data_IF_589134362986
#
_entry.id   IF_589134362986
#
_cell.length_a   1.000
_cell.length_b   1.000
_cell.length_c   1.000
_cell.angle_alpha   90.00
_cell.angle_beta   90.00
_cell.angle_gamma   90.00
#
_symmetry.space_group_name_H-M   'P 1'
#
loop_
_entity.id
_entity.type
_entity.pdbx_description
1 polymer ?
#
# COMPACT_ATOMS: atom_id res chain seq x y z
N UNK A 1 -19.94 65.42 5.64
CA UNK A 1 -20.41 64.78 6.26
C UNK A 1 -19.81 63.08 5.94
N UNK A 2 -18.60 62.55 6.26
CA UNK A 2 -18.24 61.76 6.12
C UNK A 2 -18.33 60.20 6.25
N UNK A 3 -19.28 59.38 5.32
CA UNK A 3 -19.75 58.17 5.35
C UNK A 3 -18.69 56.58 5.01
N UNK A 4 -17.86 56.89 6.35
CA UNK A 4 -16.55 55.81 6.07
C UNK A 4 -17.44 54.19 6.23
N UNK A 5 -17.15 53.73 5.21
CA UNK A 5 -17.69 52.22 4.57
C UNK A 5 -16.60 51.34 5.33
N UNK A 6 -16.81 50.77 6.07
CA UNK A 6 -15.96 49.55 6.85
C UNK A 6 -15.79 48.81 5.80
N UNK A 7 -14.08 48.66 5.81
CA UNK A 7 -14.50 47.32 4.66
C UNK A 7 -14.07 46.23 5.37
N UNK A 8 -14.48 45.10 5.48
CA UNK A 8 -14.90 43.74 6.14
C UNK A 8 -13.79 43.31 5.26
N UNK A 9 -12.60 42.76 5.81
CA UNK A 9 -11.59 42.16 4.78
C UNK A 9 -12.18 40.74 5.61
N UNK A 10 -12.83 39.78 4.81
CA UNK A 10 -12.93 38.77 5.04
C UNK A 10 -11.86 37.75 4.57
N UNK A 11 -11.16 37.28 5.94
CA UNK A 11 -9.95 36.75 5.45
C UNK A 11 -10.22 35.20 5.34
N UNK A 12 -10.94 34.84 3.98
CA UNK A 12 -11.58 33.11 3.93
C UNK A 12 -9.84 32.57 3.99
N UNK A 13 -9.73 31.67 5.35
CA UNK A 13 -8.36 31.10 4.96
C UNK A 13 -8.94 29.38 4.72
N UNK A 14 -8.46 29.53 3.25
CA UNK A 14 -8.61 28.39 2.42
C UNK A 14 -8.18 27.12 3.48
N UNK A 15 -8.77 26.26 4.33
CA UNK A 15 -7.99 25.02 4.67
C UNK A 15 -7.98 24.58 3.11
N UNK A 16 -6.65 23.98 2.96
CA UNK A 16 -6.28 22.92 1.80
C UNK A 16 -6.86 22.12 2.74
N UNK A 17 -8.59 21.57 2.80
CA UNK A 17 -8.40 20.05 2.75
C UNK A 17 -7.70 19.40 1.97
N UNK A 18 -6.74 18.56 2.84
CA UNK A 18 -5.98 17.30 1.90
C UNK A 18 -7.16 16.54 1.73
N UNK A 19 -6.77 16.26 0.04
CA UNK A 19 -7.42 15.83 -0.92
C UNK A 19 -7.22 14.41 -0.50
N UNK A 20 -8.27 13.65 0.18
CA UNK A 20 -8.35 12.22 0.43
C UNK A 20 -7.68 11.60 -0.68
N UNK A 21 -6.79 10.36 -0.24
CA UNK A 21 -6.46 9.28 -1.29
C UNK A 21 -8.06 9.16 -1.81
N UNK A 22 -8.07 8.81 -3.48
CA UNK A 22 -9.38 8.98 -4.20
C UNK A 22 -9.05 7.71 -5.35
N UNK A 23 -10.45 6.81 -5.14
CA UNK A 23 -10.13 5.74 -5.73
C UNK A 23 -10.82 6.75 -7.25
N UNK A 24 -10.31 6.69 -8.72
CA UNK A 24 -10.94 6.92 -9.34
C UNK A 24 -10.92 5.94 -10.60
N UNK A 25 -12.78 5.46 -11.21
CA UNK A 25 -12.89 4.36 -11.84
C UNK A 25 -12.33 4.35 -13.22
N UNK A 26 -11.50 3.61 -13.50
CA UNK A 26 -10.93 3.32 -15.37
C UNK A 26 -12.54 3.20 -15.78
N UNK A 27 -13.50 1.78 -15.17
CA UNK A 27 -14.78 1.62 -16.04
C UNK A 27 -15.61 1.77 -14.61
N UNK A 28 -16.41 3.22 -15.06
CA UNK A 28 -17.74 3.79 -14.29
C UNK A 28 -18.77 2.27 -13.62
N UNK A 29 -18.65 2.16 -12.09
CA UNK A 29 -20.20 1.13 -12.36
C UNK A 29 -21.26 1.16 -12.54
N UNK A 30 -21.74 0.33 -12.94
CA UNK A 30 -22.70 0.19 -13.49
C UNK A 30 -23.88 -1.06 -13.00
N UNK A 31 -25.57 -0.75 -12.79
CA UNK A 31 -26.23 -1.20 -12.11
C UNK A 31 -26.27 -1.25 -10.50
N UNK A 32 -26.79 -1.72 -10.04
CA UNK A 32 -27.14 -1.79 -8.07
C UNK A 32 -26.02 -2.49 -7.67
N UNK A 33 -25.67 -3.45 -8.21
CA UNK A 33 -24.89 -4.20 -7.38
C UNK A 33 -23.36 -3.82 -7.52
N UNK A 34 -22.74 -3.43 -8.78
CA UNK A 34 -21.55 -2.61 -8.88
C UNK A 34 -21.60 -1.41 -8.51
N UNK A 35 -22.54 -0.72 -8.52
CA UNK A 35 -22.72 0.80 -7.53
C UNK A 35 -22.31 0.40 -5.80
N UNK A 36 -23.18 -0.63 -4.98
CA UNK A 36 -22.88 -0.91 -3.88
C UNK A 36 -21.50 -1.50 -3.55
N UNK A 37 -21.32 -2.53 -4.89
CA UNK A 37 -19.53 -2.49 -4.41
C UNK A 37 -18.46 -1.73 -4.59
N UNK A 38 -18.78 -0.35 -5.32
CA UNK A 38 -18.12 1.25 -5.61
C UNK A 38 -18.32 2.00 -4.17
N UNK A 39 -19.72 1.66 -3.41
CA UNK A 39 -19.64 2.27 -1.95
C UNK A 39 -18.67 1.53 -0.84
N UNK A 40 -18.12 -0.06 -0.89
CA UNK A 40 -17.86 -0.07 -0.13
C UNK A 40 -15.88 0.08 -0.19
N UNK A 41 -15.57 0.16 -1.75
CA UNK A 41 -14.46 0.56 -2.38
C UNK A 41 -13.96 2.39 -1.34
N UNK A 42 -15.21 2.76 -1.50
CA UNK A 42 -14.97 4.33 -1.20
C UNK A 42 -14.84 4.22 0.28
N UNK A 43 -15.49 3.66 1.14
CA UNK A 43 -15.57 3.61 1.70
C UNK A 43 -14.22 2.68 2.63
N UNK A 44 -13.72 1.57 2.33
CA UNK A 44 -12.01 1.91 2.74
C UNK A 44 -11.63 2.46 1.81
N UNK A 45 -11.28 3.23 1.05
CA UNK A 45 -10.40 4.05 0.80
C UNK A 45 -10.11 5.56 1.64
N UNK A 46 -11.29 5.54 2.19
CA UNK A 46 -11.84 6.75 3.23
C UNK A 46 -11.01 6.57 4.24
N UNK A 47 -11.48 5.37 4.75
CA UNK A 47 -10.24 4.56 6.24
C UNK A 47 -9.04 4.57 5.63
N UNK A 48 -8.77 4.20 4.49
CA UNK A 48 -7.24 4.02 4.36
C UNK A 48 -6.48 5.29 4.21
N UNK A 49 -7.26 6.19 3.75
CA UNK A 49 -6.65 7.96 3.96
C UNK A 49 -6.81 8.22 6.02
N UNK A 50 -7.70 7.73 6.67
CA UNK A 50 -7.14 7.73 7.97
C UNK A 50 -6.11 7.53 8.55
N UNK A 51 -5.98 6.09 8.21
CA UNK A 51 -4.87 5.69 8.72
C UNK A 51 -3.66 6.23 8.04
N UNK A 52 -3.40 6.51 6.90
CA UNK A 52 -2.32 7.18 6.00
C UNK A 52 -1.81 8.48 7.05
N UNK A 53 -2.91 9.22 7.52
CA UNK A 53 -2.83 9.98 8.32
C UNK A 53 -2.23 10.20 9.63
N UNK A 54 -2.38 8.50 10.33
CA UNK A 54 -1.87 8.28 11.54
C UNK A 54 -0.71 8.01 11.06
N UNK A 55 -0.11 7.13 10.33
CA UNK A 55 1.26 6.59 9.93
C UNK A 55 2.26 8.07 9.32
N UNK A 56 1.45 9.27 9.33
CA UNK A 56 2.65 10.70 9.20
C UNK A 56 3.04 10.96 10.47
N UNK A 57 1.76 11.12 11.08
CA UNK A 57 1.72 11.39 12.72
C UNK A 57 2.95 10.77 13.63
N UNK A 58 2.85 9.70 13.39
CA UNK A 58 4.12 8.98 13.94
C UNK A 58 5.05 9.14 13.07
N UNK A 59 5.23 9.09 12.20
CA UNK A 59 6.56 9.46 11.47
C UNK A 59 7.04 11.06 12.01
N UNK A 60 6.26 11.70 12.17
CA UNK A 60 6.29 13.26 12.92
C UNK A 60 6.93 13.14 13.73
N UNK A 61 6.89 12.15 14.55
CA UNK A 61 7.88 12.08 15.76
C UNK A 61 8.51 10.64 15.97
N UNK A 62 9.39 9.81 15.12
CA UNK A 62 10.26 8.91 14.36
C UNK A 62 10.63 8.32 15.94
N UNK A 63 11.04 8.66 16.46
CA UNK A 63 11.96 8.47 18.17
C UNK A 63 11.44 8.34 19.19
N UNK A 64 10.38 8.52 19.42
CA UNK A 64 9.32 7.96 20.52
C UNK A 64 9.43 6.63 20.85
N UNK A 65 9.46 6.12 21.97
CA UNK A 65 10.42 4.38 21.99
C UNK A 65 8.93 3.72 21.52
N UNK A 66 7.50 4.63 21.77
CA UNK A 66 6.50 3.88 20.85
C UNK A 66 6.40 3.57 19.74
N UNK A 67 6.52 5.03 18.49
CA UNK A 67 6.67 4.96 17.34
C UNK A 67 8.09 4.14 16.79
N UNK A 68 9.15 4.33 17.06
CA UNK A 68 10.24 3.52 16.93
C UNK A 68 9.82 2.21 17.32
N UNK A 69 9.42 1.26 17.92
CA UNK A 69 8.75 0.35 17.63
C UNK A 69 7.94 -0.03 16.62
N UNK A 70 6.38 0.99 16.65
CA UNK A 70 5.63 0.50 15.50
C UNK A 70 6.84 0.37 14.08
N UNK A 71 7.53 1.50 13.55
CA UNK A 71 8.15 1.54 12.87
C UNK A 71 9.21 0.50 12.20
N UNK A 72 9.66 0.28 13.37
CA UNK A 72 10.71 -1.14 13.39
C UNK A 72 9.71 -2.71 13.48
N UNK A 73 9.09 -2.49 14.09
CA UNK A 73 7.58 -3.61 13.41
C UNK A 73 7.54 -3.89 12.32
N UNK A 74 7.18 -2.40 11.43
CA UNK A 74 6.77 -2.75 10.02
C UNK A 74 7.71 -2.55 9.12
N UNK A 75 9.07 -2.29 9.25
CA UNK A 75 10.06 -2.15 8.16
C UNK A 75 11.46 -2.52 9.06
N UNK A 76 11.93 -3.01 9.92
CA UNK A 76 12.92 -3.55 10.45
C UNK A 76 13.36 -2.34 10.95
N UNK A 77 14.89 -2.56 11.66
CA UNK A 77 15.77 -1.96 12.20
C UNK A 77 16.44 -0.97 11.73
N UNK A 78 16.62 -1.34 10.23
CA UNK A 78 17.58 -0.38 8.79
C UNK A 78 16.86 0.10 8.20
N UNK A 79 15.54 0.81 8.35
CA UNK A 79 14.28 1.52 7.77
C UNK A 79 15.53 2.77 7.22
N UNK A 80 14.84 2.94 6.22
CA UNK A 80 15.02 4.74 5.42
C UNK A 80 14.05 5.37 5.87
N UNK A 81 13.64 5.94 7.03
CA UNK A 81 12.58 6.72 7.41
C UNK A 81 12.21 7.97 6.52
N UNK A 82 13.42 8.58 5.62
CA UNK A 82 13.29 9.20 4.76
C UNK A 82 12.37 8.77 3.29
N UNK A 83 12.33 7.89 2.89
CA UNK A 83 11.82 7.41 1.81
C UNK A 83 10.37 6.88 2.48
N UNK A 84 10.25 6.28 3.70
CA UNK A 84 8.81 5.86 4.27
C UNK A 84 8.00 7.25 4.28
N UNK A 85 8.54 8.61 4.68
CA UNK A 85 7.79 9.56 5.23
C UNK A 85 7.43 9.95 2.83
N UNK A 86 8.36 9.79 2.62
CA UNK A 86 7.98 10.02 0.77
C UNK A 86 7.15 9.63 0.23
N UNK A 87 6.78 8.21 0.93
CA UNK A 87 5.96 6.89 0.26
C UNK A 87 4.71 7.40 0.94
N UNK A 88 4.77 7.81 2.28
CA UNK A 88 3.55 8.35 2.85
C UNK A 88 2.36 9.51 2.72
N UNK A 89 3.73 10.81 2.18
CA UNK A 89 3.46 11.70 1.77
C UNK A 89 2.59 11.80 0.09
N UNK A 90 3.24 10.83 -0.22
CA UNK A 90 2.44 10.57 -1.75
C UNK A 90 1.16 9.49 -1.70
N UNK A 91 1.39 8.89 -0.73
CA UNK A 91 0.09 7.87 -0.71
C UNK A 91 -0.79 8.72 0.03
N UNK A 92 -0.78 10.19 0.81
CA UNK A 92 -1.78 11.07 1.41
C UNK A 92 -2.21 12.18 0.19
N UNK A 93 -1.31 12.24 -0.61
CA UNK A 93 -1.64 13.68 -1.51
C UNK A 93 -2.12 12.87 -2.82
N UNK A 94 -2.10 11.57 -3.46
CA UNK A 94 -2.49 10.82 -4.60
C UNK A 94 -3.65 10.40 -4.65
N UNK A 95 -4.17 10.32 -5.66
CA UNK A 95 -4.96 9.20 -5.73
C UNK A 95 -4.57 7.94 -7.04
N UNK A 96 -5.48 6.86 -6.86
CA UNK A 96 -5.24 5.51 -7.63
C UNK A 96 -6.50 4.97 -8.30
N UNK A 97 -5.79 4.95 -9.46
CA UNK A 97 -6.88 4.84 -10.45
C UNK A 97 -7.66 2.90 -10.11
N UNK A 98 -8.69 2.96 -9.79
CA UNK A 98 -9.47 1.18 -9.86
C UNK A 98 -10.24 1.31 -10.70
N UNK A 99 -9.94 -0.15 -11.54
CA UNK A 99 -10.19 -0.86 -12.94
C UNK A 99 -11.55 -0.71 -12.85
N UNK A 100 -12.67 -1.49 -11.75
CA UNK A 100 -13.73 -1.61 -11.88
C UNK A 100 -14.10 -2.63 -10.52
N UNK A 101 -15.57 -1.95 -10.52
CA UNK A 101 -16.34 -2.06 -9.25
C UNK A 101 -16.83 -3.71 -9.35
N UNK A 102 -16.80 -4.18 -9.92
CA UNK A 102 -16.73 -5.66 -10.76
C UNK A 102 -16.24 -6.70 -9.97
N UNK A 103 -16.41 -7.49 -8.51
CA UNK A 103 -15.65 -8.36 -7.92
C UNK A 103 -14.96 -9.63 -9.27
N UNK A 104 -15.86 -9.75 -10.65
CA UNK A 104 -14.96 -10.68 -10.77
C UNK A 104 -13.62 -10.25 -12.12
N UNK A 105 -13.35 -8.42 -12.16
CA UNK A 105 -12.62 -8.05 -13.44
C UNK A 105 -11.38 -8.31 -12.75
N UNK A 106 -10.93 -9.24 -11.56
CA UNK A 106 -9.38 -9.40 -11.71
C UNK A 106 -9.63 -11.03 -11.91
N UNK A 107 -10.87 -11.53 -11.00
CA UNK A 107 -11.19 -13.21 -11.26
C UNK A 107 -11.05 -13.64 -12.41
N UNK A 108 -12.01 -13.09 -13.39
CA UNK A 108 -11.97 -13.41 -14.99
C UNK A 108 -10.54 -13.59 -15.53
N UNK A 109 -9.48 -12.96 -15.32
CA UNK A 109 -8.39 -12.83 -15.65
C UNK A 109 -7.52 -13.77 -15.33
N UNK A 110 -7.88 -14.56 -14.55
CA UNK A 110 -7.20 -15.94 -13.36
C UNK A 110 -8.42 -17.55 -13.53
N UNK A 111 -9.08 -16.84 -14.92
CA UNK A 111 -10.29 -18.13 -14.97
C UNK A 111 -11.65 -18.07 -14.11
N UNK A 112 -11.76 -17.16 -13.72
CA UNK A 112 -12.80 -17.10 -12.61
C UNK A 112 -12.22 -17.19 -11.34
N UNK A 113 -11.11 -17.56 -10.62
CA UNK A 113 -10.57 -17.99 -9.35
C UNK A 113 -10.31 -17.00 -8.77
N UNK A 114 -10.67 -17.07 -7.72
CA UNK A 114 -11.11 -15.65 -6.36
C UNK A 114 -9.43 -15.03 -6.16
N UNK A 115 -9.64 -13.88 -6.40
CA UNK A 115 -8.38 -13.14 -6.61
C UNK A 115 -8.94 -12.08 -5.21
N UNK A 116 -7.50 -11.35 -4.87
CA UNK A 116 -7.65 -9.97 -3.69
C UNK A 116 -7.74 -8.89 -4.78
N UNK A 117 -6.26 -8.42 -4.87
CA UNK A 117 -6.05 -7.17 -5.52
C UNK A 117 -4.54 -7.37 -6.30
N UNK A 118 -4.38 -6.69 -7.03
CA UNK A 118 -3.21 -6.74 -7.81
C UNK A 118 -3.30 -5.06 -8.66
N UNK A 119 -1.26 -4.89 -8.86
CA UNK A 119 -1.81 -3.66 -9.64
C UNK A 119 -0.37 -4.53 -10.38
N UNK A 120 -0.84 -4.53 -11.91
CA UNK A 120 0.11 -4.93 -12.77
C UNK A 120 1.07 -3.85 -13.33
N UNK A 121 2.51 -4.02 -14.05
CA UNK A 121 2.80 -3.21 -14.52
C UNK A 121 2.06 -2.95 -15.73
N UNK A 122 2.35 -1.84 -16.25
CA UNK A 122 2.78 -1.00 -17.85
C UNK A 122 3.15 -2.15 -19.09
N UNK A 123 3.28 -3.34 -19.09
CA UNK A 123 3.77 -4.07 -19.99
C UNK A 123 3.28 -3.96 -21.66
N UNK A 124 3.78 -3.67 -22.60
CA UNK A 124 4.03 -3.85 -24.22
C UNK A 124 4.19 -5.36 -24.58
N UNK A 125 3.41 -6.20 -25.05
CA UNK A 125 3.68 -7.35 -25.74
C UNK A 125 5.18 -7.34 -26.52
N UNK A 126 5.86 -8.03 -26.33
CA UNK A 126 7.56 -8.26 -26.90
C UNK A 126 8.23 -7.25 -26.41
N UNK A 127 7.84 -6.89 -25.22
CA UNK A 127 9.03 -6.15 -24.56
C UNK A 127 9.13 -6.10 -22.71
N UNK A 128 10.29 -6.38 -22.74
CA UNK A 128 10.51 -7.13 -21.30
C UNK A 128 10.62 -6.32 -19.96
N UNK A 129 10.61 -4.91 -20.67
CA UNK A 129 10.54 -3.69 -19.28
C UNK A 129 9.22 -2.74 -19.53
N UNK A 130 8.33 -2.77 -18.29
CA UNK A 130 7.20 -1.93 -18.23
C UNK A 130 7.63 -0.22 -19.07
N UNK A 131 6.66 -0.23 -19.27
CA UNK A 131 6.77 1.10 -20.41
C UNK A 131 5.56 2.23 -19.28
N UNK A 132 6.17 3.41 -19.26
CA UNK A 132 5.28 4.61 -18.92
C UNK A 132 3.76 4.68 -19.86
N UNK A 133 3.00 5.19 -19.25
CA UNK A 133 1.51 6.03 -19.22
C UNK A 133 1.76 7.14 -19.51
N UNK A 134 0.57 8.00 -20.21
CA UNK A 134 0.25 8.98 -20.75
C UNK A 134 1.39 10.06 -19.24
N UNK A 135 0.78 9.78 -18.01
CA UNK A 135 1.12 10.28 -17.15
C UNK A 135 2.12 9.87 -16.47
N UNK A 136 3.09 9.22 -17.24
CA UNK A 136 4.51 8.43 -16.76
C UNK A 136 4.78 7.31 -15.70
N UNK A 137 3.15 7.15 -15.45
CA UNK A 137 3.36 6.06 -14.33
C UNK A 137 3.35 4.86 -15.44
N UNK A 138 4.58 3.61 -14.41
CA UNK A 138 4.72 2.53 -15.45
C UNK A 138 3.84 1.16 -14.51
N UNK A 139 3.52 2.04 -13.91
CA UNK A 139 2.11 0.65 -13.09
C UNK A 139 0.74 1.22 -13.56
N UNK A 140 -0.48 -0.12 -14.12
CA UNK A 140 -1.65 0.02 -14.24
C UNK A 140 -2.61 0.11 -13.24
N UNK A 141 -3.91 0.12 -13.42
CA UNK A 141 -4.85 0.66 -12.52
C UNK A 141 -4.79 -0.47 -11.44
N UNK A 142 -5.13 0.22 -10.34
CA UNK A 142 -5.70 -1.12 -9.07
C UNK A 142 -7.13 -2.48 -9.51
N UNK A 143 -6.66 -3.66 -9.23
CA UNK A 143 -7.35 -4.37 -10.29
C UNK A 143 -8.17 -5.31 -8.69
N UNK A 144 -9.15 -5.50 -8.03
CA UNK A 144 -10.02 -6.01 -7.24
C UNK A 144 -10.41 -7.50 -7.96
N UNK A 145 -10.15 -8.49 -6.63
CA UNK A 145 -11.17 -9.34 -7.33
C UNK A 145 -12.23 -9.33 -6.54
N UNK A 146 -12.65 -11.03 -6.14
CA UNK A 146 -13.64 -11.17 -5.64
C UNK A 146 -13.60 -11.53 -3.87
N UNK A 147 -12.39 -11.87 -3.93
CA UNK A 147 -11.96 -12.31 -2.11
C UNK A 147 -11.68 -10.63 -1.47
N UNK A 148 -11.32 -9.55 -2.62
CA UNK A 148 -11.42 -8.21 -1.41
C UNK A 148 -12.80 -7.76 -1.04
N UNK A 149 -13.95 -8.02 -1.48
CA UNK A 149 -15.08 -7.73 -1.20
C UNK A 149 -15.40 -8.77 0.00
N UNK A 150 -14.90 -9.55 0.45
CA UNK A 150 -15.37 -10.59 1.13
C UNK A 150 -14.66 -10.10 2.40
N UNK A 151 -13.41 -9.24 2.41
CA UNK A 151 -12.62 -8.65 3.16
C UNK A 151 -13.57 -7.87 4.73
N UNK A 152 -13.13 -7.80 5.85
CA UNK A 152 -13.77 -7.07 7.06
C UNK A 152 -12.87 -5.56 6.53
N UNK A 153 -13.52 -4.36 6.74
CA UNK A 153 -13.60 -3.12 6.51
C UNK A 153 -12.29 -2.35 7.17
N UNK A 154 -11.47 -2.49 7.62
CA UNK A 154 -9.85 -2.87 8.30
C UNK A 154 -9.28 -3.66 7.00
N UNK A 155 -9.03 -4.58 6.78
CA UNK A 155 -8.45 -5.62 5.59
C UNK A 155 -8.89 -4.74 4.12
N UNK A 156 -9.69 -4.53 3.86
CA UNK A 156 -9.94 -3.84 2.70
C UNK A 156 -9.18 -2.36 2.53
N UNK A 157 -9.14 -1.85 3.32
CA UNK A 157 -8.39 -0.50 3.62
C UNK A 157 -6.98 -0.81 3.79
N UNK A 158 -6.47 -2.02 4.37
CA UNK A 158 -5.16 -2.03 4.31
C UNK A 158 -4.84 -2.76 2.48
N UNK A 159 -5.26 -3.65 2.52
CA UNK A 159 -5.10 -4.00 0.53
C UNK A 159 -5.14 -2.59 0.08
N UNK A 160 -5.82 -1.74 0.15
CA UNK A 160 -6.00 -0.37 -1.03
C UNK A 160 -4.33 0.05 -0.79
N UNK A 161 -4.15 0.11 0.71
CA UNK A 161 -2.67 1.05 1.26
C UNK A 161 -1.57 -0.35 0.27
N UNK A 162 -1.50 -1.11 0.33
CA UNK A 162 -0.83 -2.41 -0.36
C UNK A 162 -0.47 -1.54 -1.82
N UNK A 163 -1.59 -1.69 -2.48
CA UNK A 163 -1.56 -1.69 -4.30
C UNK A 163 -1.88 -0.35 -4.82
N UNK A 164 -1.66 1.14 -3.73
CA UNK A 164 -1.24 2.09 -3.78
C UNK A 164 0.04 2.66 -3.77
N UNK A 165 0.58 1.84 -2.52
CA UNK A 165 2.05 1.71 -3.09
C UNK A 165 2.96 1.14 -3.86
N UNK A 166 1.89 0.02 -4.19
CA UNK A 166 2.94 -0.45 -5.78
C UNK A 166 2.54 0.41 -6.99
N UNK A 167 1.33 0.93 -7.23
CA UNK A 167 0.95 2.06 -8.33
C UNK A 167 1.64 3.38 -7.82
N UNK A 168 2.33 4.14 -6.79
CA UNK A 168 2.82 5.07 -6.42
C UNK A 168 4.28 5.60 -6.27
N UNK A 169 4.54 4.35 -5.25
CA UNK A 169 5.88 4.01 -5.03
C UNK A 169 7.34 2.78 -5.98
N UNK A 170 6.25 2.22 -6.74
CA UNK A 170 6.71 0.76 -7.45
C UNK A 170 7.17 -0.07 -6.63
N UNK A 171 6.95 -0.13 -5.52
CA UNK A 171 7.37 -1.23 -4.26
C UNK A 171 7.37 -2.51 -4.81
N UNK A 172 7.61 -3.66 -4.07
CA UNK A 172 7.60 -5.24 -4.99
C UNK A 172 7.52 -5.66 -3.59
N UNK A 173 6.70 -7.50 -3.51
CA UNK A 173 6.67 -8.14 -2.49
C UNK A 173 7.47 -9.12 -3.40
N UNK A 174 8.24 -9.22 -3.86
CA UNK A 174 9.07 -10.34 -4.17
C UNK A 174 10.72 -9.85 -3.12
N UNK A 175 11.24 -11.06 -2.37
CA UNK A 175 12.38 -10.87 -2.12
C UNK A 175 13.70 -11.76 -2.56
N UNK A 176 14.52 -11.15 -3.26
CA UNK A 176 16.13 -12.05 -3.19
C UNK A 176 16.68 -12.53 -2.02
N UNK A 177 16.40 -13.84 -2.23
CA UNK A 177 17.35 -14.69 -1.12
C UNK A 177 18.69 -14.83 -1.36
N UNK A 178 19.54 -14.24 -2.00
CA UNK A 178 20.72 -14.30 -2.31
C UNK A 178 21.37 -13.42 -0.95
N UNK A 179 22.80 -13.74 -0.90
CA UNK A 179 23.31 -12.80 -0.09
C UNK A 179 23.98 -11.42 -1.00
N UNK A 180 23.93 -10.34 -0.49
CA UNK A 180 24.46 -9.56 -1.80
C UNK A 180 26.01 -9.19 -1.42
N UNK A 181 26.24 -8.20 -2.34
CA UNK A 181 27.93 -8.32 -2.25
C UNK A 181 28.69 -7.82 -1.39
N UNK A 182 27.84 -6.87 -0.61
CA UNK A 182 28.16 -6.09 0.94
C UNK A 182 27.64 -7.56 2.25
N UNK A 183 27.28 -8.39 2.38
CA UNK A 183 27.22 -9.56 2.92
C UNK A 183 25.62 -9.29 3.86
N UNK A 184 25.05 -8.63 3.48
CA UNK A 184 23.44 -8.39 3.30
C UNK A 184 22.52 -9.95 3.29
N UNK A 185 21.85 -10.66 3.52
CA UNK A 185 20.98 -11.32 3.77
C UNK A 185 19.44 -10.51 2.84
N UNK A 186 19.04 -11.20 2.17
CA UNK A 186 18.05 -10.77 1.33
C UNK A 186 17.61 -9.18 1.04
N UNK A 187 16.95 -8.77 0.25
CA UNK A 187 16.48 -7.62 -0.63
C UNK A 187 15.12 -7.75 -1.09
N UNK A 188 14.60 -6.51 -0.66
CA UNK A 188 13.31 -6.49 -1.78
C UNK A 188 13.67 -6.41 -3.43
N UNK A 189 13.22 -6.81 -4.17
CA UNK A 189 13.97 -7.00 -5.52
C UNK A 189 12.93 -5.61 -6.18
N UNK A 190 13.54 -5.08 -7.27
CA UNK A 190 12.43 -3.91 -7.65
C UNK A 190 11.15 -4.34 -8.64
N UNK A 191 10.89 -3.92 -9.16
CA UNK A 191 10.16 -3.76 -10.48
C UNK A 191 11.07 -4.17 -12.03
N UNK A 192 10.65 -6.12 -12.09
CA UNK A 192 11.19 -5.71 -13.89
C UNK A 192 12.17 -6.61 -13.49
N UNK A 193 13.19 -6.64 -11.77
CA UNK A 193 14.07 -7.62 -11.77
C UNK A 193 13.61 -8.63 -11.54
N UNK A 194 13.52 -9.74 -12.32
CA UNK A 194 13.74 -11.41 -12.18
C UNK A 194 14.61 -11.64 -12.83
N UNK A 195 15.91 -11.89 -11.92
CA UNK A 195 17.25 -12.35 -11.38
C UNK A 195 17.40 -13.52 -12.57
N UNK A 196 17.95 -14.06 -13.83
CA UNK A 196 17.92 -14.64 -14.26
C UNK A 196 18.28 -16.17 -13.68
N UNK A 197 19.06 -15.71 -12.96
CA UNK A 197 19.59 -17.40 -12.35
C UNK A 197 19.54 -17.53 -10.68
N UNK A 198 18.96 -16.13 -9.99
CA UNK A 198 18.72 -15.89 -8.18
C UNK A 198 17.58 -17.14 -7.70
N UNK A 199 18.04 -17.34 -6.85
CA UNK A 199 17.03 -17.70 -5.70
C UNK A 199 15.89 -16.55 -4.76
N UNK A 200 14.74 -16.43 -5.30
CA UNK A 200 14.00 -15.48 -5.15
C UNK A 200 12.81 -16.30 -4.00
N UNK A 201 12.07 -15.42 -3.13
CA UNK A 201 10.71 -15.66 -2.68
C UNK A 201 10.16 -15.14 -3.20
N UNK A 202 8.77 -15.68 -3.87
CA UNK A 202 8.10 -14.74 -4.94
C UNK A 202 6.92 -14.85 -3.55
N UNK A 203 5.96 -13.60 -3.31
CA UNK A 203 5.58 -12.86 -2.12
C UNK A 203 5.97 -12.78 -0.90
N UNK A 204 7.42 -13.19 -0.86
CA UNK A 204 7.92 -13.01 0.20
C UNK A 204 8.27 -12.07 1.43
N UNK A 205 8.04 -10.78 1.29
CA UNK A 205 7.74 -10.01 1.58
C UNK A 205 5.90 -9.82 2.77
N UNK A 206 5.67 -10.54 2.20
CA UNK A 206 3.99 -10.75 2.99
C UNK A 206 4.11 -11.19 4.31
N UNK A 207 3.36 -10.41 5.37
CA UNK A 207 3.06 -10.64 6.47
C UNK A 207 2.01 -12.00 7.03
N UNK A 208 2.62 -12.87 7.13
CA UNK A 208 1.69 -14.12 6.88
C UNK A 208 1.77 -14.65 8.82
N UNK A 209 0.75 -15.84 8.78
CA UNK A 209 0.39 -16.37 9.82
C UNK A 209 0.61 -17.67 9.89
N UNK A 210 0.05 -18.45 10.88
CA UNK A 210 0.03 -19.91 10.64
C UNK A 210 1.21 -20.73 10.50
N UNK A 211 2.30 -20.28 10.38
CA UNK A 211 3.59 -21.09 9.75
C UNK A 211 3.78 -20.25 8.27
N UNK A 212 3.18 -19.15 7.93
CA UNK A 212 3.28 -19.10 6.19
C UNK A 212 2.42 -19.26 5.59
N UNK A 213 0.90 -19.62 6.04
CA UNK A 213 -0.24 -20.36 5.18
C UNK A 213 -0.92 -19.03 4.85
N UNK A 214 -1.42 -18.31 5.89
CA UNK A 214 -2.73 -17.22 5.47
C UNK A 214 -1.72 -15.87 5.74
N UNK A 215 -2.05 -14.56 4.92
CA UNK A 215 -1.68 -13.72 5.66
C UNK A 215 -2.31 -13.29 6.78
N UNK A 216 -1.35 -12.78 7.55
CA UNK A 216 -1.92 -11.88 9.17
C UNK A 216 -2.19 -10.37 8.65
N UNK A 217 -3.84 -10.49 9.03
CA UNK A 217 -4.43 -9.27 8.85
C UNK A 217 -4.29 -8.69 9.80
N UNK A 218 -5.63 -7.27 9.34
CA UNK A 218 -5.70 -6.37 10.94
C UNK A 218 -5.46 -6.73 12.13
N UNK A 219 -6.83 -7.67 12.65
CA UNK A 219 -7.15 -7.77 13.67
C UNK A 219 -5.97 -8.99 14.42
N UNK A 220 -5.20 -10.00 13.98
CA UNK A 220 -4.19 -10.60 13.97
C UNK A 220 -2.85 -9.92 13.90
N UNK A 221 -2.82 -8.82 13.88
CA UNK A 221 -1.56 -7.79 13.98
C UNK A 221 -1.68 -7.21 14.98
N UNK A 222 -2.76 -6.35 15.45
CA UNK A 222 -3.05 -5.80 16.79
C UNK A 222 -3.26 -6.47 17.78
N UNK A 223 -4.26 -7.81 17.87
CA UNK A 223 -4.14 -8.21 19.18
C UNK A 223 -2.54 -9.20 19.74
N UNK A 224 -1.59 -9.24 19.05
CA UNK A 224 -0.30 -9.62 19.51
C UNK A 224 0.65 -8.93 19.52
N UNK A 225 0.36 -7.33 19.10
CA UNK A 225 0.74 -6.00 19.04
C UNK A 225 2.58 -6.27 17.90
N UNK A 226 2.24 -7.02 17.01
CA UNK A 226 3.89 -7.28 16.00
C UNK A 226 4.27 -9.10 16.57
N UNK A 227 4.09 -8.94 17.45
CA UNK A 227 4.60 -11.00 18.07
C UNK A 227 4.15 -11.73 17.16
N UNK A 228 2.92 -12.01 15.99
CA UNK A 228 2.67 -12.69 14.93
C UNK A 228 3.32 -12.44 13.96
N UNK A 229 4.41 -11.34 13.53
CA UNK A 229 4.99 -10.79 12.38
C UNK A 229 6.83 -11.59 12.64
N UNK A 230 6.97 -11.51 14.17
CA UNK A 230 8.14 -11.86 14.34
C UNK A 230 8.79 -13.43 14.39
N UNK A 231 7.85 -14.39 14.12
CA UNK A 231 8.40 -15.59 14.16
C UNK A 231 8.43 -16.44 12.63
N UNK A 232 8.23 -15.46 12.08
CA UNK A 232 7.84 -15.56 10.16
C UNK A 232 9.02 -15.13 9.34
N UNK A 233 8.96 -15.33 8.03
CA UNK A 233 9.52 -14.80 7.03
C UNK A 233 9.60 -13.46 6.88
N UNK A 234 8.37 -13.25 6.61
CA UNK A 234 8.29 -11.70 7.34
C UNK A 234 9.52 -10.81 8.20
N UNK A 235 9.35 -11.51 9.48
CA UNK A 235 10.08 -11.14 10.48
C UNK A 235 11.80 -11.29 10.46
N UNK A 236 12.22 -12.33 9.35
CA UNK A 236 13.44 -12.55 9.44
C UNK A 236 13.74 -11.68 8.22
N UNK A 237 12.97 -11.10 6.96
CA UNK A 237 12.99 -10.28 5.91
C UNK A 237 13.72 -9.14 6.30
N UNK A 238 12.27 -8.60 7.04
CA UNK A 238 12.60 -7.06 7.64
C UNK A 238 14.07 -6.54 8.12
N UNK A 239 14.38 -8.02 9.06
CA UNK A 239 15.40 -7.65 10.12
C UNK A 239 16.61 -7.45 9.51
N UNK A 240 17.03 -8.65 8.08
CA UNK A 240 17.98 -8.28 7.59
C UNK A 240 18.26 -7.79 5.95
N UNK A 241 16.93 -7.10 5.82
CA UNK A 241 17.21 -6.43 4.50
C UNK A 241 16.98 -4.92 4.56
N UNK A 242 18.43 -4.23 3.75
CA UNK A 242 18.47 -3.43 4.05
C UNK A 242 17.44 -2.39 3.34
N UNK A 243 16.80 -2.74 2.50
CA UNK A 243 15.83 -1.97 1.34
C UNK A 243 14.39 -2.47 1.66
N UNK A 244 13.97 -3.01 2.66
CA UNK A 244 12.70 -3.45 3.27
C UNK A 244 11.77 -2.19 3.49
N UNK A 245 12.01 -1.16 3.60
CA UNK A 245 11.11 -0.02 3.01
C UNK A 245 10.41 -0.24 1.44
N UNK A 246 10.99 -0.84 0.57
CA UNK A 246 10.23 -1.06 -0.48
C UNK A 246 9.43 -1.90 -0.82
N UNK A 247 8.80 -2.51 0.19
CA UNK A 247 7.81 -3.69 0.06
C UNK A 247 6.68 -3.24 0.32
N UNK A 248 5.89 -3.81 -0.18
CA UNK A 248 4.76 -2.70 0.10
C UNK A 248 3.59 -3.16 0.79
N UNK A 249 3.99 -4.59 1.37
CA UNK A 249 2.76 -5.06 2.88
C UNK A 249 3.40 -4.48 3.88
N UNK A 250 4.53 -3.75 4.42
CA UNK A 250 5.23 -2.98 5.43
C UNK A 250 4.42 -1.85 5.54
N UNK A 251 3.87 -1.42 4.43
CA UNK A 251 2.82 -0.38 4.88
C UNK A 251 1.76 -0.74 5.13
N UNK A 252 1.37 -1.36 5.10
CA UNK A 252 -0.38 -2.56 5.18
C UNK A 252 -0.16 -2.48 6.84
N UNK A 253 0.96 -3.10 7.34
CA UNK A 253 1.75 -3.62 8.59
C UNK A 253 1.30 -2.03 9.08
N UNK A 254 2.41 -1.13 8.80
CA UNK A 254 2.51 -0.01 9.75
C UNK A 254 1.12 0.70 9.54
N UNK A 255 0.60 1.24 8.78
CA UNK A 255 -0.96 1.42 8.80
C UNK A 255 -1.95 0.64 10.12
N UNK A 256 -1.46 -0.38 10.07
CA UNK A 256 -2.33 -1.49 11.39
C UNK A 256 -1.92 -1.28 12.26
N UNK A 257 -0.45 -0.78 12.69
CA UNK A 257 0.15 -0.73 14.13
C UNK A 257 -0.49 1.01 14.73
N UNK A 258 -0.11 1.27 13.79
CA UNK A 258 -0.98 2.89 14.12
C UNK A 258 -2.10 3.02 14.19
N UNK A 259 -3.40 2.55 14.17
CA UNK A 259 -4.60 2.14 13.79
C UNK A 259 -5.23 2.43 15.53
#
# INVERSE_FOLDING_TARGET
>A
MYTGSLLSILLAATFAVAIPLRAEWNSQPRGDAEIANAKLVVDATTLAHEKILKMEAVLNNPDTAENKRKITTAFGPRVNIAEVKAVVKKLKESKIPIGSANPKYLDDQYGGKPQLAQVPPNMVPGKEDPVPNREGNIMKEVQLGSDFYKKLRDDKAGVLIHEATHYLAHTNDDVNLNVNPDGTKYSILKLGEVPGNEKYAPRGGYALKDGGKDNAWHADIIANKGGSLSAEKYGEYRYYSPNFHQNADSYRVFATLCS
#
